data_IF_398491268968
#
_entry.id   IF_398491268968
#
_cell.length_a   1.000
_cell.length_b   1.000
_cell.length_c   1.000
_cell.angle_alpha   90.00
_cell.angle_beta   90.00
_cell.angle_gamma   90.00
#
_symmetry.space_group_name_H-M   'P 1'
#
loop_
_entity.id
_entity.type
_entity.pdbx_description
1 polymer ?
#
# COMPACT_ATOMS: atom_id res chain seq x y z
N UNK A 1 38.58 23.34 12.42
CA UNK A 1 38.21 21.69 12.67
C UNK A 1 36.31 22.00 12.53
N UNK A 2 36.04 21.82 11.79
CA UNK A 2 33.84 22.23 11.48
C UNK A 2 33.97 20.22 11.22
N UNK A 3 32.98 20.03 12.04
CA UNK A 3 32.60 19.22 12.26
C UNK A 3 31.46 18.99 11.46
N UNK A 4 31.35 18.64 9.89
CA UNK A 4 30.37 18.19 9.14
C UNK A 4 29.46 17.49 9.71
N UNK A 5 28.47 17.51 10.16
CA UNK A 5 27.18 16.74 10.73
C UNK A 5 26.36 16.06 9.25
N UNK A 6 27.17 14.70 9.76
CA UNK A 6 26.07 13.65 8.21
C UNK A 6 24.72 14.75 7.61
N UNK A 7 24.88 15.30 7.06
CA UNK A 7 22.98 15.21 6.41
C UNK A 7 22.82 14.60 5.90
N UNK A 8 21.40 14.11 6.58
CA UNK A 8 20.46 12.98 6.05
C UNK A 8 20.83 12.07 5.72
N UNK A 9 20.18 10.75 6.45
CA UNK A 9 19.87 9.58 6.44
C UNK A 9 19.15 9.78 4.95
N UNK A 10 19.90 9.15 3.89
CA UNK A 10 19.56 9.16 2.26
C UNK A 10 17.82 9.06 2.04
N UNK A 11 17.46 10.29 1.64
CA UNK A 11 15.70 10.25 1.43
C UNK A 11 15.45 8.90 0.46
N UNK A 12 15.25 8.41 1.31
CA UNK A 12 14.25 7.07 0.49
C UNK A 12 13.17 7.07 -0.03
N UNK A 13 12.94 7.70 -1.07
CA UNK A 13 12.34 8.35 -2.08
C UNK A 13 11.22 7.19 -1.58
N UNK A 14 10.34 7.00 -0.96
CA UNK A 14 9.80 5.57 -0.45
C UNK A 14 8.63 5.39 -1.63
N UNK A 15 8.59 4.32 -2.13
CA UNK A 15 7.94 3.49 -2.52
C UNK A 15 6.87 3.39 -1.34
N UNK A 16 5.08 3.34 -2.41
CA UNK A 16 3.79 2.88 -1.24
C UNK A 16 3.59 1.93 -1.08
N UNK A 17 2.92 1.23 0.10
CA UNK A 17 2.07 0.36 0.32
C UNK A 17 0.64 0.69 -0.09
N UNK A 18 -0.13 0.48 -1.14
CA UNK A 18 -1.77 0.59 -1.06
C UNK A 18 -2.38 -0.67 -0.94
N UNK A 19 -3.38 -0.75 0.50
CA UNK A 19 -4.17 -2.06 0.55
C UNK A 19 -5.53 -1.60 1.48
N UNK A 20 -6.10 -2.64 1.10
CA UNK A 20 -8.09 -2.55 1.54
C UNK A 20 -7.83 -3.20 2.99
N UNK A 21 -8.63 -2.89 3.49
CA UNK A 21 -9.14 -3.67 5.10
C UNK A 21 -10.64 -2.86 5.27
N UNK A 22 -11.60 -4.00 5.94
CA UNK A 22 -12.52 -3.91 6.76
C UNK A 22 -12.45 -2.37 7.58
N UNK A 23 -13.64 -1.64 7.98
CA UNK A 23 -13.66 -0.52 7.83
C UNK A 23 -13.56 -0.50 9.34
N UNK A 24 -12.67 0.49 10.34
CA UNK A 24 -12.82 0.74 11.81
C UNK A 24 -13.50 0.87 12.43
N UNK A 25 -14.74 1.26 12.14
CA UNK A 25 -16.24 1.51 13.19
C UNK A 25 -17.16 1.56 11.95
N UNK A 26 -17.41 -0.01 11.77
CA UNK A 26 -19.22 -0.11 11.13
C UNK A 26 -20.19 0.46 12.22
N UNK A 27 -20.73 2.15 11.96
CA UNK A 27 -21.88 2.26 12.08
C UNK A 27 -23.03 1.54 11.59
N UNK A 28 -24.19 1.54 11.89
CA UNK A 28 -25.30 0.79 10.95
C UNK A 28 -25.42 1.73 9.51
N UNK A 29 -25.16 0.37 8.75
CA UNK A 29 -25.09 1.16 7.58
C UNK A 29 -23.46 1.02 7.06
N UNK A 30 -22.48 1.27 7.03
CA UNK A 30 -21.64 1.60 7.06
C UNK A 30 -20.81 0.02 6.76
N UNK A 31 -20.80 -0.57 5.46
CA UNK A 31 -19.94 -1.48 4.70
C UNK A 31 -18.97 -1.08 3.90
N UNK A 32 -17.70 -0.04 4.85
CA UNK A 32 -16.72 0.64 3.88
C UNK A 32 -15.53 0.27 4.18
N UNK A 33 -15.15 -0.88 3.35
CA UNK A 33 -13.84 -1.03 3.10
C UNK A 33 -12.97 -0.07 2.94
N UNK A 34 -12.00 0.80 3.79
CA UNK A 34 -11.26 1.77 3.69
C UNK A 34 -9.76 1.05 2.95
N UNK A 35 -9.25 2.00 2.35
CA UNK A 35 -8.10 1.93 1.24
C UNK A 35 -6.97 2.90 2.39
N UNK A 36 -5.74 1.91 2.63
CA UNK A 36 -5.16 2.58 3.57
C UNK A 36 -3.94 2.75 2.83
N UNK A 37 -2.76 4.00 2.84
CA UNK A 37 -1.33 4.06 2.20
C UNK A 37 -0.51 4.19 3.16
N UNK A 38 0.44 3.56 3.09
CA UNK A 38 1.43 3.65 4.14
C UNK A 38 2.75 3.77 3.13
N UNK A 39 4.09 4.19 3.67
CA UNK A 39 5.54 4.37 3.25
C UNK A 39 5.92 3.05 3.62
N UNK A 40 6.51 2.28 2.66
CA UNK A 40 6.84 0.78 1.91
C UNK A 40 7.73 0.34 3.46
N UNK A 41 8.30 1.20 3.96
CA UNK A 41 9.61 1.49 4.96
C UNK A 41 8.42 0.76 6.24
N UNK A 42 7.31 1.01 6.30
CA UNK A 42 6.56 0.99 7.70
C UNK A 42 6.99 -0.49 7.93
N UNK A 43 6.62 -1.59 6.94
CA UNK A 43 7.26 -3.06 6.79
C UNK A 43 7.73 -3.32 7.99
N UNK A 44 9.22 -2.54 8.05
CA UNK A 44 10.17 -3.13 8.51
C UNK A 44 10.18 -2.57 9.98
N UNK A 45 9.07 -2.09 10.52
CA UNK A 45 8.95 -1.23 11.83
C UNK A 45 8.85 -2.89 12.91
N UNK A 46 9.57 -2.68 14.16
CA UNK A 46 9.66 -4.12 14.77
C UNK A 46 8.25 -4.42 15.28
N UNK A 47 7.25 -3.73 15.33
CA UNK A 47 5.60 -4.18 15.92
C UNK A 47 5.23 -4.89 14.33
N UNK A 48 5.38 -4.71 13.77
CA UNK A 48 5.44 -5.46 11.61
C UNK A 48 6.01 -7.03 12.44
N UNK A 49 5.06 -8.48 12.49
CA UNK A 49 6.11 -9.41 11.96
C UNK A 49 6.77 -9.72 11.25
N UNK A 50 8.20 -10.05 11.64
CA UNK A 50 9.19 -10.57 11.14
C UNK A 50 9.69 -11.72 11.01
N UNK A 51 9.81 -12.60 9.77
CA UNK A 51 10.49 -11.65 8.78
C UNK A 51 10.36 -11.21 8.20
N UNK A 52 8.46 -11.93 7.89
CA UNK A 52 7.32 -11.01 6.54
C UNK A 52 7.91 -10.01 6.44
N UNK A 53 7.36 -9.03 7.44
CA UNK A 53 7.56 -7.87 7.22
C UNK A 53 8.55 -7.17 6.17
N UNK A 54 10.00 -7.73 6.75
CA UNK A 54 11.44 -7.30 5.70
C UNK A 54 10.86 -8.01 4.27
N UNK A 55 10.21 -9.50 4.16
CA UNK A 55 10.35 -10.34 2.96
C UNK A 55 9.49 -9.33 2.08
N UNK A 56 8.06 -8.62 2.80
CA UNK A 56 6.86 -8.20 1.62
C UNK A 56 7.77 -6.66 1.22
N UNK A 57 8.54 -5.93 2.46
CA UNK A 57 8.92 -4.91 1.95
C UNK A 57 10.43 -5.09 0.97
N UNK A 58 10.90 -5.87 0.65
CA UNK A 58 12.07 -6.11 -0.20
C UNK A 58 11.30 -6.24 -1.75
N UNK A 59 10.23 -7.31 -1.72
CA UNK A 59 9.67 -7.63 -2.65
C UNK A 59 8.73 -6.47 -3.48
N UNK A 60 8.19 -5.59 -2.31
CA UNK A 60 7.26 -4.55 -3.06
C UNK A 60 8.25 -3.21 -3.28
N UNK A 61 9.99 -3.53 -3.14
CA UNK A 61 10.83 -2.37 -3.48
C UNK A 61 11.43 -2.59 -4.76
N UNK A 62 11.59 -3.72 -4.84
CA UNK A 62 12.34 -4.15 -6.17
C UNK A 62 11.87 -3.64 -7.27
N UNK A 63 12.85 -3.18 -7.98
CA UNK A 63 12.45 -2.55 -9.31
C UNK A 63 11.27 -1.37 -9.93
N UNK A 64 11.30 -1.00 -8.04
CA UNK A 64 10.34 0.34 -8.28
C UNK A 64 10.54 1.45 -8.80
N UNK A 65 10.03 2.01 -8.95
CA UNK A 65 10.46 4.04 -9.14
C UNK A 65 10.27 4.77 -7.71
N UNK A 66 11.16 5.44 -7.35
CA UNK A 66 10.75 6.47 -6.13
C UNK A 66 9.21 7.04 -5.99
N UNK A 67 8.82 6.97 -5.18
CA UNK A 67 7.29 7.70 -4.56
C UNK A 67 6.15 6.31 -5.83
N UNK A 68 6.39 5.59 -6.19
CA UNK A 68 5.35 4.78 -6.55
C UNK A 68 4.51 3.94 -5.65
N UNK A 69 3.46 4.10 -6.07
CA UNK A 69 2.23 3.27 -5.46
C UNK A 69 1.47 2.10 -5.48
N UNK A 70 2.12 1.12 -5.24
CA UNK A 70 1.41 -0.04 -5.95
C UNK A 70 0.17 -0.85 -4.54
N UNK A 71 -0.38 -1.11 -5.03
CA UNK A 71 -1.76 -2.14 -4.68
C UNK A 71 -0.43 -3.20 -3.96
N UNK A 72 -1.12 -3.47 -2.80
CA UNK A 72 -1.23 -5.01 -2.60
C UNK A 72 -1.87 -6.47 -3.21
N UNK A 73 -2.41 -5.59 -4.34
CA UNK A 73 -3.08 -6.77 -5.55
C UNK A 73 -2.63 -6.69 -6.52
N UNK A 74 -1.33 -5.67 -7.01
CA UNK A 74 -0.41 -5.69 -7.80
C UNK A 74 0.55 -6.76 -7.29
N UNK A 75 0.91 -6.18 -6.30
CA UNK A 75 1.86 -7.33 -5.71
C UNK A 75 1.29 -8.84 -5.70
N UNK A 76 0.72 -9.57 -5.29
CA UNK A 76 -0.12 -10.70 -5.33
C UNK A 76 -0.27 -11.03 -6.96
N UNK A 77 -0.35 -10.32 -7.93
CA UNK A 77 -0.50 -10.63 -8.86
C UNK A 77 0.65 -10.99 -9.71
N UNK A 78 2.08 -10.19 -9.19
CA UNK A 78 3.23 -10.28 -9.71
C UNK A 78 3.95 -11.80 -9.25
N UNK A 79 2.86 -12.14 -7.58
CA UNK A 79 3.82 -13.13 -6.95
C UNK A 79 2.98 -14.40 -7.63
N UNK A 80 1.83 -14.55 -8.65
CA UNK A 80 1.16 -15.83 -9.51
C UNK A 80 -0.07 -15.43 -9.14
N UNK A 81 -0.54 -14.79 -8.24
CA UNK A 81 -2.21 -14.63 -7.77
C UNK A 81 -3.05 -15.51 -6.70
N UNK A 82 -1.96 -16.25 -6.10
CA UNK A 82 -2.53 -17.72 -5.15
C UNK A 82 -2.14 -16.85 -4.24
N UNK A 83 -2.84 -17.85 -2.61
CA UNK A 83 -2.34 -17.29 -1.56
C UNK A 83 -1.10 -18.48 -1.03
N UNK A 84 -0.82 -19.55 -1.91
CA UNK A 84 0.43 -20.23 -2.55
C UNK A 84 1.48 -19.74 -2.43
N UNK A 85 1.71 -18.79 -3.87
CA UNK A 85 2.62 -17.98 -3.87
C UNK A 85 3.25 -17.11 -2.41
N UNK A 86 2.30 -16.30 -1.72
CA UNK A 86 2.27 -15.99 -0.75
C UNK A 86 3.39 -16.46 0.59
N UNK A 87 3.16 -18.15 0.81
CA UNK A 87 3.73 -18.74 1.34
C UNK A 87 5.63 -18.41 1.67
N UNK A 88 6.45 -17.99 0.43
CA UNK A 88 7.29 -18.35 0.07
C UNK A 88 7.54 -16.59 0.54
N UNK A 89 6.94 -16.08 0.72
CA UNK A 89 7.02 -14.29 1.28
C UNK A 89 7.10 -14.22 1.98
N UNK A 90 5.36 -14.18 2.96
CA UNK A 90 5.11 -13.99 4.38
C UNK A 90 3.72 -13.68 4.13
N UNK A 91 2.87 -13.99 5.74
CA UNK A 91 1.87 -13.76 5.91
C UNK A 91 1.60 -12.35 5.96
N UNK A 92 0.50 -11.73 4.49
CA UNK A 92 0.46 -10.62 4.08
C UNK A 92 -0.73 -10.00 4.80
N UNK A 93 -1.57 -11.55 5.47
CA UNK A 93 -2.66 -11.08 5.95
C UNK A 93 -2.54 -10.20 7.36
N UNK A 94 -1.35 -11.25 8.04
CA UNK A 94 -1.24 -10.61 9.24
C UNK A 94 0.07 -9.33 9.72
N UNK A 95 0.80 -9.39 8.21
CA UNK A 95 1.19 -7.95 8.30
C UNK A 95 0.71 -6.68 7.94
N UNK A 96 -0.65 -7.16 7.18
CA UNK A 96 -1.25 -5.65 7.13
C UNK A 96 -2.67 -5.50 8.11
N UNK A 97 -2.81 -6.60 8.98
CA UNK A 97 -3.32 -6.56 10.51
C UNK A 97 -1.76 -5.37 11.40
N UNK A 98 -1.04 -6.13 11.34
CA UNK A 98 -0.15 -5.06 12.33
C UNK A 98 0.45 -3.98 11.82
N UNK A 99 0.18 -3.59 10.30
CA UNK A 99 0.09 -2.12 9.64
C UNK A 99 -0.63 -1.49 10.36
N UNK A 100 -2.20 -2.28 10.00
CA UNK A 100 -3.19 -1.21 10.40
C UNK A 100 -3.16 -0.70 12.18
N UNK A 101 -2.69 -1.81 12.94
CA UNK A 101 -2.31 -1.43 14.31
C UNK A 101 -1.21 -0.29 14.43
N UNK A 102 -0.24 -0.14 13.85
CA UNK A 102 0.98 1.16 13.93
C UNK A 102 -0.15 2.31 13.66
N UNK A 103 -0.65 2.42 12.51
CA UNK A 103 -1.38 3.18 11.69
C UNK A 103 -2.47 4.02 13.17
N UNK A 104 -3.21 3.26 14.24
CA UNK A 104 -4.12 3.45 15.04
C UNK A 104 -3.16 3.98 16.39
N UNK A 105 -1.94 3.44 16.38
CA UNK A 105 -1.80 3.69 17.71
C UNK A 105 -0.49 5.50 17.20
N UNK A 106 -0.53 5.72 16.09
CA UNK A 106 0.18 6.83 15.40
C UNK A 106 1.82 6.42 15.70
N UNK A 107 2.28 5.10 15.28
CA UNK A 107 3.32 4.57 15.60
C UNK A 107 4.10 4.60 14.32
N UNK A 108 3.20 4.99 13.02
CA UNK A 108 3.80 5.44 11.61
C UNK A 108 2.27 6.24 10.75
N UNK A 109 2.59 6.79 9.59
CA UNK A 109 1.87 8.10 9.08
C UNK A 109 1.14 7.15 8.24
N UNK A 110 0.30 7.32 7.61
CA UNK A 110 -0.79 6.56 6.45
C UNK A 110 -2.12 7.56 6.16
N UNK A 111 -2.23 7.09 4.99
CA UNK A 111 -3.45 8.14 4.11
C UNK A 111 -4.34 7.57 4.39
N UNK A 112 -5.67 7.45 4.62
CA UNK A 112 -7.14 6.61 4.25
C UNK A 112 -7.60 7.61 3.50
N UNK A 113 -7.87 6.95 2.08
CA UNK A 113 -8.44 7.61 1.13
C UNK A 113 -9.99 7.46 0.30
N UNK A 114 -11.05 6.71 1.71
CA UNK A 114 -12.20 6.93 1.12
C UNK A 114 -12.72 6.89 0.15
N UNK A 115 -11.93 5.50 -1.18
CA UNK A 115 -11.92 5.55 -2.35
C UNK A 115 -13.74 5.05 -2.25
N UNK A 116 -14.24 5.52 -3.58
CA UNK A 116 -15.98 5.06 -4.79
C UNK A 116 -15.56 3.25 -4.46
N UNK A 117 -16.89 2.92 -4.00
CA UNK A 117 -16.52 1.80 -4.68
C UNK A 117 -15.90 0.80 -5.57
N UNK A 118 -15.67 1.66 -6.91
CA UNK A 118 -15.10 1.26 -8.36
C UNK A 118 -13.95 1.45 -7.90
N UNK A 119 -13.40 2.57 -7.97
CA UNK A 119 -12.42 2.43 -7.59
C UNK A 119 -11.53 1.79 -6.56
N UNK A 120 -12.09 1.10 -5.62
CA UNK A 120 -11.78 0.61 -4.58
C UNK A 120 -11.49 -1.03 -4.93
N UNK A 121 -11.98 -1.71 -5.53
CA UNK A 121 -12.54 -2.54 -6.71
C UNK A 121 -11.39 -2.68 -7.85
N UNK A 122 -11.30 -1.92 -8.21
CA UNK A 122 -10.34 -1.58 -9.32
C UNK A 122 -8.72 -1.62 -8.85
N UNK A 123 -8.49 -1.27 -7.61
CA UNK A 123 -6.76 -1.83 -6.41
C UNK A 123 -6.73 -2.48 -6.07
N UNK A 124 -8.41 -3.07 -5.63
CA UNK A 124 -8.22 -4.88 -4.70
C UNK A 124 -8.42 -6.00 -5.63
N UNK A 125 -8.26 -5.57 -7.17
CA UNK A 125 -7.97 -6.67 -8.29
C UNK A 125 -6.49 -6.69 -8.89
N UNK A 126 -6.32 -7.58 -9.35
CA UNK A 126 -5.58 -7.46 -10.74
C UNK A 126 -5.03 -6.53 -11.31
N UNK A 127 -3.48 -6.22 -12.20
CA UNK A 127 -3.62 -4.91 -12.30
C UNK A 127 -4.40 -4.75 -14.16
N UNK A 128 -4.40 -6.13 -14.36
CA UNK A 128 -5.08 -6.57 -15.87
C UNK A 128 -6.49 -7.02 -15.83
N UNK A 129 -6.89 -7.78 -14.84
CA UNK A 129 -8.49 -7.70 -14.36
C UNK A 129 -9.28 -6.44 -14.45
N UNK A 130 -10.65 -7.08 -15.36
CA UNK A 130 -11.17 -6.16 -15.80
C UNK A 130 -12.60 -6.28 -14.80
N UNK A 131 -13.14 -5.29 -13.74
CA UNK A 131 -14.29 -5.05 -13.20
C UNK A 131 -15.40 -5.02 -13.77
N UNK A 132 -17.04 -5.35 -13.76
CA UNK A 132 -18.08 -5.32 -13.93
C UNK A 132 -18.75 -4.52 -13.52
N UNK A 133 -19.73 -3.95 -13.57
CA UNK A 133 -21.37 -3.48 -12.62
C UNK A 133 -22.18 -3.50 -13.93
N UNK A 134 -23.11 -4.14 -12.75
CA UNK A 134 -24.88 -3.88 -13.67
C UNK A 134 -25.62 -2.73 -12.95
N UNK A 135 -25.82 -2.19 -14.19
CA UNK A 135 -26.44 -1.11 -13.81
C UNK A 135 -28.57 -1.38 -14.03
N UNK A 136 -28.87 -1.72 -13.15
CA UNK A 136 -29.87 -2.48 -12.71
C UNK A 136 -31.56 -1.54 -13.36
N UNK A 137 -31.28 0.13 -13.90
CA UNK A 137 -32.33 1.38 -14.36
C UNK A 137 -32.04 0.84 -15.98
N UNK A 138 -30.99 0.67 -16.06
CA UNK A 138 -30.77 0.62 -17.73
C UNK A 138 -30.12 -1.08 -18.74
N UNK A 139 -30.35 -1.86 -17.58
CA UNK A 139 -29.93 -3.10 -18.09
C UNK A 139 -28.68 -3.29 -18.33
N UNK A 140 -27.93 -2.49 -18.23
CA UNK A 140 -26.04 -1.89 -19.13
C UNK A 140 -25.29 -2.65 -18.19
N UNK A 141 -24.28 -3.34 -19.10
CA UNK A 141 -22.84 -3.62 -17.81
C UNK A 141 -21.57 -2.78 -18.56
N UNK A 142 -20.88 -1.96 -17.60
CA UNK A 142 -19.75 -0.93 -17.60
C UNK A 142 -18.94 -1.56 -16.92
N UNK A 143 -17.84 -1.98 -18.25
CA UNK A 143 -16.64 -2.54 -17.49
C UNK A 143 -15.43 -1.41 -17.42
N UNK A 144 -15.04 -1.61 -16.44
CA UNK A 144 -13.64 -0.94 -15.94
C UNK A 144 -12.34 -1.85 -16.41
N UNK A 145 -11.14 -1.10 -16.91
CA UNK A 145 -10.27 -2.04 -17.33
C UNK A 145 -8.80 -1.33 -16.85
N UNK A 146 -7.59 -1.66 -17.18
CA UNK A 146 -6.97 -1.19 -16.95
C UNK A 146 -6.16 0.15 -16.98
N UNK A 147 -7.05 1.14 -17.60
CA UNK A 147 -6.91 2.28 -17.89
C UNK A 147 -7.43 3.01 -16.74
N UNK A 148 -8.91 2.94 -16.24
CA UNK A 148 -9.27 3.34 -15.38
C UNK A 148 -9.16 2.51 -13.91
N UNK A 149 -7.71 1.72 -13.71
CA UNK A 149 -7.37 1.50 -12.91
C UNK A 149 -6.18 2.79 -12.68
N UNK A 150 -5.17 2.89 -13.54
CA UNK A 150 -4.18 3.26 -13.86
C UNK A 150 -4.65 4.92 -13.70
N UNK A 151 -5.85 5.76 -13.74
CA UNK A 151 -6.78 6.77 -13.49
C UNK A 151 -6.46 7.14 -12.35
N UNK A 152 -7.25 5.95 -11.31
CA UNK A 152 -7.22 6.24 -10.10
C UNK A 152 -6.07 6.13 -9.25
N UNK A 153 -5.41 5.08 -9.78
CA UNK A 153 -3.43 5.36 -9.29
C UNK A 153 -3.13 6.88 -9.29
N UNK A 154 -2.95 7.53 -10.45
CA UNK A 154 -2.80 8.61 -10.98
C UNK A 154 -3.10 9.83 -9.82
N UNK A 155 -4.65 9.52 -9.82
CA UNK A 155 -5.53 10.62 -8.67
C UNK A 155 -4.85 10.58 -7.52
N UNK A 156 -4.47 8.86 -6.49
CA UNK A 156 -3.98 8.90 -5.15
C UNK A 156 -2.99 9.84 -5.36
N UNK A 157 -1.91 9.57 -6.45
CA UNK A 157 -0.09 9.58 -6.34
C UNK A 157 -0.47 11.44 -6.72
N UNK A 158 -1.60 12.11 -7.03
CA UNK A 158 -1.43 13.09 -7.75
C UNK A 158 -2.43 13.97 -5.54
N UNK A 159 -2.88 13.01 -5.05
CA UNK A 159 -3.36 13.69 -3.59
C UNK A 159 -1.90 13.27 -2.89
N UNK A 160 -1.48 12.10 -2.62
CA UNK A 160 -0.20 12.39 -2.12
C UNK A 160 1.17 13.37 -2.33
N UNK A 161 1.19 13.49 -3.27
CA UNK A 161 2.11 14.32 -3.90
C UNK A 161 1.76 16.04 -3.18
N UNK A 162 0.66 16.28 -3.39
CA UNK A 162 0.13 17.47 -2.76
C UNK A 162 0.65 17.78 -0.96
N UNK A 163 0.35 16.02 -0.47
CA UNK A 163 0.75 16.28 0.80
C UNK A 163 2.09 16.32 1.14
N UNK A 164 3.06 15.37 0.98
CA UNK A 164 4.28 14.73 0.74
C UNK A 164 4.94 16.57 0.63
N UNK A 165 4.42 17.62 -0.72
CA UNK A 165 4.97 18.43 -0.54
C UNK A 165 5.52 19.41 1.07
N UNK A 166 4.33 19.04 2.05
CA UNK A 166 4.93 19.85 2.98
C UNK A 166 5.37 18.86 4.19
N UNK A 167 4.79 17.37 3.86
CA UNK A 167 6.18 16.53 5.12
C UNK A 167 6.01 14.69 4.23
N UNK A 168 6.63 14.14 4.02
CA UNK A 168 6.88 13.04 4.00
C UNK A 168 6.01 11.76 4.59
N UNK A 169 5.57 10.71 4.23
CA UNK A 169 4.77 9.75 5.78
C UNK A 169 6.12 9.18 6.08
N UNK A 170 5.96 9.39 7.69
CA UNK A 170 6.90 8.62 8.61
C UNK A 170 6.54 7.07 8.91
N UNK A 171 7.21 6.44 8.15
CA UNK A 171 7.69 4.96 8.51
C UNK A 171 7.36 4.46 9.54
N UNK A 172 7.12 5.48 10.75
CA UNK A 172 7.83 4.95 12.19
C UNK A 172 9.30 4.86 12.43
N UNK A 173 9.66 5.00 13.99
CA UNK A 173 10.48 4.78 14.56
C UNK A 173 11.55 3.38 14.75
N UNK A 174 12.89 3.68 14.73
CA UNK A 174 13.09 2.11 14.98
C UNK A 174 13.11 0.83 14.30
N UNK A 175 12.97 1.04 12.50
CA UNK A 175 12.93 0.33 11.79
C UNK A 175 14.30 -0.69 11.36
N UNK A 176 13.88 -1.67 11.39
CA UNK A 176 15.03 -3.30 11.10
C UNK A 176 15.62 -2.41 9.91
N UNK A 177 16.93 -3.04 9.67
CA UNK A 177 17.62 -3.35 8.38
C UNK A 177 16.30 -4.37 7.44
N UNK A 178 16.12 -3.71 6.06
CA UNK A 178 16.10 -4.04 4.95
C UNK A 178 16.66 -5.12 4.33
N UNK A 179 16.40 -6.35 3.80
CA UNK A 179 16.63 -7.48 3.16
C UNK A 179 17.63 -6.93 2.02
N UNK A 180 18.91 -6.56 2.07
CA UNK A 180 19.67 -6.20 0.58
C UNK A 180 19.95 -7.67 0.01
N UNK A 181 19.13 -7.70 -1.13
CA UNK A 181 19.40 -9.09 -2.38
C UNK A 181 21.13 -8.81 -2.04
N UNK A 182 21.31 -10.22 -1.95
CA UNK A 182 23.10 -10.38 -2.47
C UNK A 182 22.60 -10.28 -3.67
N UNK A 183 23.73 -9.98 -4.49
CA UNK A 183 24.11 -9.88 -5.86
C UNK A 183 24.85 -10.88 -5.93
#
# INVERSE_FOLDING_TARGET
MTQTQPAGTARTEDVHLLFAHEPYYPGPGTQEINTTLVAAASLLHPRVRQPDGARIHHRLTQGRLPGEIVPLATLTHELGGSADDWRGVGDWESVTTDLLQLVRHGDCDALSLGLPAIARTLICTGPHTPVRTFDMATGEVIAYGPAQRAAVLAEVGTFLAGLTAEQDLRPGDGLLPSLTGAA
#
